data_IF_398570659209
#
_entry.id   IF_398570659209
#
_cell.length_a   1.000
_cell.length_b   1.000
_cell.length_c   1.000
_cell.angle_alpha   90.00
_cell.angle_beta   90.00
_cell.angle_gamma   90.00
#
_symmetry.space_group_name_H-M   'P 1'
#
loop_
_entity.id
_entity.type
_entity.pdbx_description
1 polymer ?
#
# COMPACT_ATOMS: atom_id res chain seq x y z
N UNK A 1 -20.69 10.60 -2.81
CA UNK A 1 -20.40 9.56 -3.49
C UNK A 1 -21.87 8.75 -3.84
N UNK A 2 -23.02 9.62 -4.17
CA UNK A 2 -24.71 9.26 -3.73
C UNK A 2 -24.82 8.89 -4.92
N UNK A 3 -24.42 8.69 -6.02
CA UNK A 3 -24.92 8.43 -7.88
C UNK A 3 -24.42 6.89 -8.07
N UNK A 4 -23.59 5.95 -7.44
CA UNK A 4 -23.05 4.59 -8.01
C UNK A 4 -24.13 3.64 -7.68
N UNK A 5 -24.34 3.21 -8.94
CA UNK A 5 -25.18 1.49 -8.38
C UNK A 5 -25.11 0.77 -7.96
N UNK A 6 -25.17 -0.56 -7.25
CA UNK A 6 -24.86 -1.64 -6.04
C UNK A 6 -23.71 -2.21 -6.90
N UNK A 7 -23.77 -2.40 -8.09
CA UNK A 7 -22.74 -3.21 -8.81
C UNK A 7 -21.48 -2.69 -9.12
N UNK A 8 -21.82 -0.95 -9.12
CA UNK A 8 -20.09 -0.19 -9.74
C UNK A 8 -19.66 -0.43 -8.68
N UNK A 9 -20.53 -0.27 -7.14
CA UNK A 9 -19.76 0.45 -5.81
C UNK A 9 -18.37 -0.71 -5.37
N UNK A 10 -19.49 -2.34 -6.07
CA UNK A 10 -18.47 -3.57 -5.61
C UNK A 10 -17.54 -3.46 -6.63
N UNK A 11 -17.55 -3.02 -7.52
CA UNK A 11 -16.22 -2.86 -8.33
C UNK A 11 -15.20 -1.86 -8.09
N UNK A 12 -15.75 -1.09 -7.31
CA UNK A 12 -14.67 0.35 -7.35
C UNK A 12 -14.28 0.06 -5.45
N UNK A 13 -14.80 -0.79 -4.56
CA UNK A 13 -14.35 -1.34 -3.65
C UNK A 13 -13.28 -2.65 -3.43
N UNK A 14 -13.54 -3.21 -4.76
CA UNK A 14 -12.56 -4.48 -5.20
C UNK A 14 -12.03 -4.24 -5.69
N UNK A 15 -11.37 -2.90 -6.35
CA UNK A 15 -10.32 -2.72 -7.05
C UNK A 15 -9.55 -1.73 -6.60
N UNK A 16 -10.14 -0.66 -5.41
CA UNK A 16 -9.57 -0.34 -4.60
C UNK A 16 -8.84 -0.60 -3.30
N UNK A 17 -9.53 -1.75 -2.69
CA UNK A 17 -9.19 -3.07 -1.28
C UNK A 17 -7.95 -3.91 -2.15
N UNK A 18 -8.23 -4.18 -3.43
CA UNK A 18 -7.40 -5.75 -3.51
C UNK A 18 -6.64 -5.27 -4.76
N UNK A 19 -7.47 -5.17 -5.80
CA UNK A 19 -6.20 -4.72 -7.53
C UNK A 19 -5.37 -3.75 -7.05
N UNK A 20 -5.45 -2.48 -6.65
CA UNK A 20 -4.63 -1.34 -6.58
C UNK A 20 -3.51 -1.79 -5.27
N UNK A 21 -3.78 -2.41 -4.21
CA UNK A 21 -2.64 -2.75 -3.41
C UNK A 21 -1.78 -3.60 -3.95
N UNK A 22 -2.25 -4.97 -4.65
CA UNK A 22 -1.27 -6.01 -5.35
C UNK A 22 -0.23 -4.83 -6.32
N UNK A 23 -0.77 -3.95 -7.34
CA UNK A 23 0.16 -3.04 -8.15
C UNK A 23 1.06 -2.27 -7.26
N UNK A 24 0.52 -2.31 -6.32
CA UNK A 24 1.15 -0.90 -5.70
C UNK A 24 2.59 -1.73 -4.91
N UNK A 25 2.78 -3.27 -4.14
CA UNK A 25 3.74 -3.70 -3.87
C UNK A 25 4.79 -3.72 -4.74
N UNK A 26 3.52 -4.38 -5.71
CA UNK A 26 4.89 -5.32 -7.23
C UNK A 26 5.58 -3.98 -7.30
N UNK A 27 5.13 -2.35 -7.39
CA UNK A 27 5.96 -1.37 -7.68
C UNK A 27 7.06 -0.95 -6.66
N UNK A 28 6.43 -0.70 -5.35
CA UNK A 28 7.27 -0.33 -4.30
C UNK A 28 8.10 -1.17 -3.81
N UNK A 29 7.81 -2.72 -3.52
CA UNK A 29 8.36 -3.92 -2.33
C UNK A 29 9.25 -4.41 -3.77
N UNK A 30 8.94 -4.90 -4.81
CA UNK A 30 8.79 -5.89 -6.10
C UNK A 30 10.20 -4.84 -6.80
N UNK A 31 9.95 -3.96 -7.42
CA UNK A 31 10.78 -2.90 -7.83
C UNK A 31 11.64 -2.21 -7.05
N UNK A 32 11.18 -0.86 -6.86
CA UNK A 32 11.67 0.37 -6.28
C UNK A 32 12.79 -0.01 -4.80
N UNK A 33 11.72 -0.62 -3.98
CA UNK A 33 12.48 -0.99 -2.40
C UNK A 33 13.77 -1.94 -3.38
N UNK A 34 13.57 -3.08 -3.99
CA UNK A 34 14.90 -4.04 -4.42
C UNK A 34 15.59 -3.08 -5.65
N UNK A 35 15.39 -2.06 -5.77
CA UNK A 35 16.89 -1.27 -6.48
C UNK A 35 17.03 -0.56 -5.67
N UNK A 36 17.11 0.31 -4.81
CA UNK A 36 17.37 0.87 -3.97
C UNK A 36 18.33 -0.07 -3.19
N UNK A 37 18.22 -1.30 -2.36
CA UNK A 37 18.43 -1.98 -2.01
C UNK A 37 19.94 -2.48 -2.50
N UNK A 38 20.06 -2.43 -3.62
CA UNK A 38 21.16 -2.81 -4.51
C UNK A 38 22.32 -1.63 -4.27
N UNK A 39 21.85 -0.16 -3.75
CA UNK A 39 22.66 0.62 -3.97
C UNK A 39 22.71 1.42 -2.71
N UNK A 40 21.87 1.48 -1.68
CA UNK A 40 21.99 1.85 -0.19
C UNK A 40 22.11 1.04 0.89
N UNK A 41 21.72 -0.26 0.51
CA UNK A 41 21.19 -1.65 1.70
C UNK A 41 20.02 -1.31 2.52
N UNK A 42 19.75 -2.36 3.37
CA UNK A 42 18.71 -2.51 3.89
C UNK A 42 17.48 -1.58 4.25
N UNK A 43 17.61 -0.99 5.00
CA UNK A 43 16.87 0.20 5.87
C UNK A 43 17.23 1.98 5.12
N UNK A 44 18.19 2.20 4.40
CA UNK A 44 17.77 3.23 3.73
C UNK A 44 16.44 2.86 2.34
N UNK A 45 16.42 1.65 2.16
CA UNK A 45 15.50 1.50 0.90
C UNK A 45 14.26 1.16 0.88
N UNK A 46 14.44 0.43 2.53
CA UNK A 46 13.03 0.57 3.33
C UNK A 46 12.26 2.03 3.12
N UNK A 47 13.19 2.82 3.84
CA UNK A 47 12.54 4.25 4.63
C UNK A 47 12.28 5.11 3.35
N UNK A 48 13.09 4.68 2.27
CA UNK A 48 13.19 5.90 1.11
C UNK A 48 11.64 5.78 -0.01
N UNK A 49 11.60 4.04 0.07
CA UNK A 49 10.27 3.52 -0.87
C UNK A 49 9.30 3.72 -0.06
N UNK A 50 9.32 3.63 1.43
CA UNK A 50 8.13 4.12 1.80
C UNK A 50 7.59 5.49 1.84
N UNK A 51 8.95 6.38 1.63
CA UNK A 51 8.70 7.85 2.12
C UNK A 51 7.77 7.67 0.43
N UNK A 52 8.14 7.61 -0.80
CA UNK A 52 7.93 7.54 -2.30
C UNK A 52 6.28 6.62 -2.26
N UNK A 53 6.45 6.03 -1.41
CA UNK A 53 5.34 5.35 -1.30
C UNK A 53 4.26 6.40 -0.76
N UNK A 54 4.35 7.27 0.58
CA UNK A 54 3.23 7.91 0.78
C UNK A 54 3.34 9.16 0.42
N UNK A 55 4.64 9.68 -0.02
CA UNK A 55 3.98 11.41 -0.75
C UNK A 55 3.78 10.53 -2.31
N UNK A 56 3.46 9.54 -2.76
CA UNK A 56 2.27 9.19 -3.95
C UNK A 56 0.96 9.46 -3.59
N UNK A 57 1.03 9.04 -2.17
CA UNK A 57 -0.80 9.57 -1.82
C UNK A 57 -0.68 10.98 -1.51
N UNK A 58 -0.13 12.05 -2.08
CA UNK A 58 -0.25 13.58 -1.51
C UNK A 58 -1.72 13.84 -1.56
N UNK A 59 -2.79 13.79 -2.17
CA UNK A 59 -3.97 14.22 -2.64
C UNK A 59 -4.87 13.72 -1.39
N UNK A 60 -4.40 13.00 -0.21
CA UNK A 60 -4.94 12.29 0.81
C UNK A 60 -3.88 12.52 2.32
N UNK A 61 -3.74 13.75 2.26
CA UNK A 61 -2.06 14.38 3.40
C UNK A 61 -2.56 13.80 4.84
N UNK A 62 -3.77 13.43 5.06
CA UNK A 62 -4.35 13.12 6.42
C UNK A 62 -3.97 12.09 6.47
N UNK A 63 -4.24 11.12 5.18
CA UNK A 63 -3.57 9.30 5.33
C UNK A 63 -1.81 9.21 5.05
N UNK A 64 -1.30 10.69 4.68
CA UNK A 64 0.66 10.45 4.34
C UNK A 64 0.90 9.64 5.73
N UNK A 65 0.72 10.26 7.11
CA UNK A 65 1.45 9.68 8.05
C UNK A 65 1.42 7.99 8.20
N UNK A 66 0.09 7.62 8.54
CA UNK A 66 -0.47 6.14 8.23
C UNK A 66 0.22 5.29 7.33
N UNK A 67 0.04 6.04 6.06
CA UNK A 67 0.45 4.87 5.20
C UNK A 67 2.13 4.89 4.70
N UNK A 68 2.73 6.02 5.77
CA UNK A 68 4.22 5.90 5.61
C UNK A 68 4.61 4.47 6.63
N UNK A 69 3.46 4.59 8.06
CA UNK A 69 3.68 3.25 9.07
C UNK A 69 3.91 2.71 8.69
N UNK A 70 2.49 2.21 7.78
CA UNK A 70 2.58 1.06 6.74
C UNK A 70 3.26 0.53 5.81
N UNK A 71 3.78 1.04 5.00
CA UNK A 71 4.78 0.87 4.07
C UNK A 71 6.00 0.35 4.74
N UNK A 72 6.80 1.28 5.64
CA UNK A 72 7.63 0.86 6.54
C UNK A 72 7.63 -0.20 7.14
N UNK A 73 6.38 -0.81 8.05
CA UNK A 73 5.71 -2.45 8.17
C UNK A 73 6.14 -3.33 7.13
N UNK A 74 5.67 -2.47 6.23
CA UNK A 74 5.23 -4.06 5.13
C UNK A 74 6.52 -4.14 3.94
N UNK A 75 7.17 -2.55 3.85
CA UNK A 75 8.57 -3.16 3.31
C UNK A 75 10.01 -3.57 4.33
N UNK A 76 9.72 -3.45 5.55
CA UNK A 76 10.59 -4.41 6.89
C UNK A 76 10.24 -5.96 6.14
N UNK A 77 8.82 -6.18 6.49
CA UNK A 77 8.31 -7.37 6.13
C UNK A 77 9.07 -8.33 4.89
N UNK A 78 8.92 -7.33 3.48
CA UNK A 78 9.34 -7.89 2.29
C UNK A 78 11.00 -7.93 2.80
N UNK A 79 11.59 -7.43 3.14
CA UNK A 79 13.15 -6.95 3.03
C UNK A 79 13.56 -8.52 4.66
N UNK A 80 13.06 -8.76 5.05
CA UNK A 80 12.88 -10.01 6.24
C UNK A 80 12.79 -11.15 5.38
N UNK A 81 12.24 -11.37 4.68
CA UNK A 81 11.35 -12.79 4.16
C UNK A 81 11.82 -13.10 2.29
N UNK A 82 11.80 -11.63 1.48
CA UNK A 82 12.03 -11.78 0.34
C UNK A 82 10.29 -12.34 -0.29
N UNK A 83 9.20 -12.09 0.41
CA UNK A 83 8.27 -12.37 -0.44
C UNK A 83 7.07 -11.58 -0.13
N UNK A 84 6.69 -11.86 -1.48
CA UNK A 84 5.47 -10.24 -1.92
C UNK A 84 4.00 -10.59 -1.17
N UNK A 85 3.77 -11.70 -0.92
CA UNK A 85 2.54 -12.05 -0.72
C UNK A 85 2.14 -12.07 1.30
N UNK A 86 3.01 -11.32 1.86
CA UNK A 86 2.92 -10.88 2.74
C UNK A 86 2.72 -9.17 3.23
N UNK A 87 3.43 -8.82 2.35
CA UNK A 87 3.23 -6.94 1.88
C UNK A 87 1.94 -7.01 1.05
N UNK A 88 1.46 -7.66 0.32
CA UNK A 88 0.31 -7.93 -0.17
C UNK A 88 -1.45 -8.23 0.89
N UNK A 89 -1.13 -8.97 1.43
CA UNK A 89 -2.53 -9.52 2.09
C UNK A 89 -2.21 -8.35 3.47
N UNK A 90 -1.29 -7.42 3.84
CA UNK A 90 -1.23 -6.93 5.22
C UNK A 90 -1.97 -5.56 3.93
N UNK A 91 -1.45 -5.17 3.04
CA UNK A 91 -1.79 -4.02 2.33
C UNK A 91 -3.40 -4.35 2.21
N UNK A 92 -3.58 -4.82 1.20
CA UNK A 92 -5.06 -5.76 0.87
C UNK A 92 -6.10 -5.25 2.17
N UNK A 93 -5.68 -5.95 3.15
CA UNK A 93 -6.49 -6.08 4.28
C UNK A 93 -6.34 -4.78 5.51
N UNK A 94 -5.36 -3.93 5.04
CA UNK A 94 -5.64 -2.70 5.52
C UNK A 94 -6.56 -1.58 4.69
N UNK A 95 -6.70 -1.68 3.44
CA UNK A 95 -7.11 -0.78 2.44
C UNK A 95 -8.55 -1.35 2.76
N UNK A 96 -9.07 -2.45 2.64
CA UNK A 96 -10.41 -3.16 3.34
C UNK A 96 -11.11 -3.19 4.24
N UNK A 97 -9.90 -2.98 5.30
CA UNK A 97 -10.92 -2.01 6.66
C UNK A 97 -11.14 -0.94 6.69
N UNK A 98 -10.14 -0.02 5.77
CA UNK A 98 -10.56 1.00 5.75
C UNK A 98 -11.91 1.57 5.00
N UNK A 99 -12.09 0.97 4.12
CA UNK A 99 -12.83 1.42 2.71
C UNK A 99 -14.44 0.68 3.75
N UNK A 100 -14.39 -0.36 4.61
CA UNK A 100 -15.22 -0.63 5.27
C UNK A 100 -15.66 0.37 6.29
N UNK A 101 -14.82 0.75 7.10
CA UNK A 101 -15.01 2.13 7.92
C UNK A 101 -15.87 3.08 7.41
N UNK A 102 -15.59 3.30 5.85
CA UNK A 102 -15.64 4.30 4.99
C UNK A 102 -17.13 4.24 4.73
N UNK A 103 -17.66 3.23 4.72
CA UNK A 103 -19.15 2.69 4.37
C UNK A 103 -20.00 2.28 5.23
N UNK A 104 -19.84 1.99 6.40
CA UNK A 104 -20.50 1.73 7.80
C UNK A 104 -20.37 3.59 8.45
N UNK A 105 -19.70 4.06 8.31
CA UNK A 105 -19.55 5.59 9.27
C UNK A 105 -20.12 6.72 8.41
#
# INVERSE_FOLDING_TARGET
MSGASPPWLAVMVITAAVIVPIGEELLFRGLAQSLLRRHFGPWPAVLIASAIFAAAHWSQPQAVPSLFVLAVVIGYNYERTGRLLAPILIHTLFNAANMALRLIG
#
